data_IF_197364332879
#
_entry.id   IF_197364332879
#
_cell.length_a   1.000
_cell.length_b   1.000
_cell.length_c   1.000
_cell.angle_alpha   90.00
_cell.angle_beta   90.00
_cell.angle_gamma   90.00
#
_symmetry.space_group_name_H-M   'P 1'
#
loop_
_entity.id
_entity.type
_entity.pdbx_description
1 polymer ?
#
# COMPACT_ATOMS: atom_id res chain seq x y z
N UNK A 1 -5.72 -63.45 15.73
CA UNK A 1 -4.36 -62.53 15.87
C UNK A 1 -3.79 -61.98 15.25
N UNK A 2 -3.98 -61.03 14.28
CA UNK A 2 -4.04 -59.96 13.25
C UNK A 2 -2.20 -59.92 13.31
N UNK A 3 -1.37 -60.76 12.58
CA UNK A 3 -0.14 -61.02 13.26
C UNK A 3 0.93 -59.43 13.12
N UNK A 4 2.13 -58.99 13.55
CA UNK A 4 2.48 -57.81 13.34
C UNK A 4 2.97 -57.98 12.79
N UNK A 5 3.26 -58.64 11.88
CA UNK A 5 4.05 -58.55 10.44
C UNK A 5 3.20 -57.82 9.45
N UNK A 6 1.98 -58.73 9.37
CA UNK A 6 1.13 -57.91 8.33
C UNK A 6 0.88 -56.39 8.80
N UNK A 7 0.38 -55.89 9.93
CA UNK A 7 0.80 -54.44 10.23
C UNK A 7 2.27 -54.20 9.88
N UNK A 8 3.52 -54.42 10.12
CA UNK A 8 4.44 -53.78 9.16
C UNK A 8 4.55 -54.24 7.84
N UNK A 9 4.58 -54.88 7.22
CA UNK A 9 3.97 -54.66 5.73
C UNK A 9 2.90 -54.03 4.87
N UNK A 10 1.88 -53.57 5.53
CA UNK A 10 1.28 -52.50 5.50
C UNK A 10 2.00 -50.88 5.72
N UNK A 11 2.59 -50.83 6.78
CA UNK A 11 3.42 -49.74 7.07
C UNK A 11 4.37 -49.57 6.01
N UNK A 12 4.87 -50.33 5.26
CA UNK A 12 6.36 -50.53 4.49
C UNK A 12 5.74 -49.84 3.17
N UNK A 13 4.54 -51.09 2.31
CA UNK A 13 3.74 -50.62 1.39
C UNK A 13 2.67 -48.59 1.43
N UNK A 14 2.44 -48.09 2.33
CA UNK A 14 2.12 -46.97 2.62
C UNK A 14 3.41 -46.12 2.53
N UNK A 15 4.27 -46.44 2.84
CA UNK A 15 5.71 -45.55 3.02
C UNK A 15 6.39 -45.10 1.11
N UNK A 16 6.03 -47.06 0.37
CA UNK A 16 6.36 -46.62 -0.23
C UNK A 16 5.88 -45.55 -1.32
N UNK A 17 4.09 -45.86 -1.13
CA UNK A 17 3.05 -45.05 -1.73
C UNK A 17 3.10 -43.67 -1.63
N UNK A 18 3.96 -43.42 -0.30
CA UNK A 18 4.03 -42.12 0.04
C UNK A 18 5.29 -41.34 -0.85
N UNK A 19 5.99 -42.51 -0.53
CA UNK A 19 7.86 -42.02 -1.38
C UNK A 19 7.20 -41.67 -2.96
N UNK A 20 6.52 -42.33 -3.67
CA UNK A 20 6.35 -42.56 -5.11
C UNK A 20 5.05 -41.25 -5.39
N UNK A 21 4.36 -40.46 -4.36
CA UNK A 21 3.67 -39.65 -4.49
C UNK A 21 4.70 -38.17 -4.29
N UNK A 22 5.41 -38.59 -3.48
CA UNK A 22 6.82 -37.29 -3.36
C UNK A 22 7.42 -37.32 -4.18
N UNK A 23 8.35 -38.17 -4.72
CA UNK A 23 8.63 -38.40 -6.15
C UNK A 23 8.23 -38.03 -7.44
N UNK A 24 6.75 -38.10 -7.73
CA UNK A 24 6.12 -37.63 -8.45
C UNK A 24 5.89 -35.72 -8.69
N UNK A 25 5.90 -35.32 -6.99
CA UNK A 25 5.51 -34.14 -6.73
C UNK A 25 6.54 -33.81 -6.78
N UNK A 26 7.93 -33.96 -7.37
CA UNK A 26 9.17 -33.58 -7.43
C UNK A 26 9.33 -32.51 -5.99
N UNK A 27 9.16 -33.32 -4.85
CA UNK A 27 9.34 -32.59 -3.67
C UNK A 27 10.54 -32.93 -3.21
N UNK A 28 11.53 -32.26 -3.63
CA UNK A 28 13.06 -32.08 -2.99
C UNK A 28 13.11 -32.26 -1.38
N UNK A 29 13.43 -33.42 -1.43
CA UNK A 29 14.05 -34.17 0.00
C UNK A 29 13.73 -33.15 1.11
N UNK A 30 13.17 -33.54 2.34
CA UNK A 30 13.09 -33.10 3.61
C UNK A 30 13.66 -32.11 3.73
N UNK A 31 12.96 -30.57 3.27
CA UNK A 31 13.30 -29.29 3.79
C UNK A 31 13.53 -28.88 5.09
N UNK A 32 14.45 -28.96 6.32
CA UNK A 32 13.86 -29.31 7.56
C UNK A 32 13.33 -28.00 7.88
N UNK A 33 11.88 -28.59 8.42
CA UNK A 33 10.98 -27.23 8.81
C UNK A 33 11.52 -26.30 10.13
N UNK A 34 12.46 -26.51 10.71
CA UNK A 34 13.53 -25.67 11.35
C UNK A 34 13.96 -24.88 10.39
N UNK A 35 14.91 -24.89 9.13
CA UNK A 35 15.69 -24.27 8.55
C UNK A 35 15.25 -23.44 7.90
N UNK A 36 13.54 -23.85 7.14
CA UNK A 36 13.03 -22.66 6.72
C UNK A 36 11.99 -21.42 7.83
N UNK A 37 11.82 -22.10 8.56
CA UNK A 37 11.09 -21.31 9.58
C UNK A 37 12.71 -20.17 10.20
N UNK A 38 13.49 -20.30 10.49
CA UNK A 38 14.71 -19.97 10.69
C UNK A 38 14.84 -18.57 9.89
N UNK A 39 15.19 -19.19 8.53
CA UNK A 39 15.35 -18.29 6.82
C UNK A 39 14.42 -17.43 6.79
N UNK A 40 12.74 -17.60 7.11
CA UNK A 40 11.82 -17.02 6.93
C UNK A 40 11.44 -15.51 8.50
N UNK A 41 12.55 -16.08 9.63
CA UNK A 41 12.83 -15.02 10.81
C UNK A 41 13.78 -14.05 10.26
N UNK A 42 14.92 -14.71 9.77
CA UNK A 42 15.87 -13.54 9.55
C UNK A 42 15.89 -12.48 8.54
N UNK A 43 14.89 -12.90 7.42
CA UNK A 43 14.11 -12.65 6.10
C UNK A 43 13.21 -11.47 6.23
N UNK A 44 12.58 -11.67 7.76
CA UNK A 44 12.02 -10.76 7.80
C UNK A 44 12.26 -9.31 9.21
N UNK A 45 13.69 -9.82 9.74
CA UNK A 45 13.98 -8.59 10.93
C UNK A 45 14.92 -7.92 9.41
N UNK A 46 15.51 -8.63 8.82
CA UNK A 46 16.37 -8.36 7.83
C UNK A 46 15.48 -6.81 6.91
N UNK A 47 14.39 -6.95 6.67
CA UNK A 47 13.31 -6.33 5.93
C UNK A 47 12.65 -5.15 6.94
N UNK A 48 12.60 -5.50 8.00
CA UNK A 48 12.54 -4.59 8.99
C UNK A 48 13.20 -3.69 9.47
N UNK A 49 15.01 -3.82 9.30
CA UNK A 49 15.85 -3.31 9.73
C UNK A 49 16.22 -2.10 8.30
N UNK A 50 16.13 -2.39 6.90
CA UNK A 50 15.76 -1.88 5.78
C UNK A 50 14.98 -0.56 5.56
N UNK A 51 13.93 -1.33 6.22
CA UNK A 51 12.71 -0.24 6.55
C UNK A 51 12.72 0.83 7.48
N UNK A 52 13.12 0.15 8.47
CA UNK A 52 13.90 1.64 9.78
C UNK A 52 14.83 2.19 8.96
N UNK A 53 15.67 1.89 8.30
CA UNK A 53 16.72 2.70 7.73
C UNK A 53 16.53 3.91 6.91
N UNK A 54 15.61 3.29 5.33
CA UNK A 54 14.78 3.86 4.48
C UNK A 54 14.11 5.40 5.38
N UNK A 55 13.14 4.86 6.39
CA UNK A 55 12.36 5.97 7.27
C UNK A 55 13.13 6.84 7.86
N UNK A 56 14.49 6.74 7.93
CA UNK A 56 15.40 7.37 8.77
C UNK A 56 15.71 8.63 7.39
N UNK A 57 16.32 8.14 6.80
CA UNK A 57 16.95 8.77 5.21
C UNK A 57 15.77 9.46 4.67
N UNK A 58 14.44 9.24 4.18
CA UNK A 58 13.75 9.81 4.30
C UNK A 58 13.47 11.03 5.02
N UNK A 59 12.89 11.00 5.93
CA UNK A 59 12.98 12.40 7.42
C UNK A 59 14.32 12.92 7.01
N UNK A 60 15.36 12.45 6.74
CA UNK A 60 16.59 13.59 7.01
C UNK A 60 16.47 14.12 5.37
N UNK A 61 16.29 13.50 4.40
CA UNK A 61 16.46 14.28 3.45
C UNK A 61 14.92 15.31 3.63
N UNK A 62 13.88 15.00 4.01
CA UNK A 62 12.52 16.28 4.37
C UNK A 62 13.27 16.92 5.60
N UNK A 63 13.92 17.30 6.50
CA UNK A 63 14.20 17.89 7.31
C UNK A 63 15.51 18.59 6.60
N UNK A 64 16.24 18.62 5.64
CA UNK A 64 17.08 19.09 4.56
C UNK A 64 16.32 20.51 3.72
N UNK A 65 15.01 19.56 2.74
CA UNK A 65 14.18 20.35 2.27
C UNK A 65 13.72 20.94 2.36
N UNK A 66 12.94 21.28 3.68
CA UNK A 66 12.27 22.21 4.54
C UNK A 66 13.74 23.44 5.34
N UNK A 67 14.25 22.86 5.50
CA UNK A 67 15.29 24.03 5.72
C UNK A 67 15.70 24.84 4.65
N UNK A 68 15.92 24.64 3.10
CA UNK A 68 16.18 25.26 2.12
C UNK A 68 14.79 26.48 1.55
N UNK A 69 13.92 25.90 1.94
CA UNK A 69 12.62 26.72 1.52
C UNK A 69 12.33 27.67 1.90
N UNK A 70 12.65 27.22 3.57
CA UNK A 70 12.32 29.26 4.33
C UNK A 70 13.30 30.33 3.55
N UNK A 71 13.88 30.30 2.77
CA UNK A 71 14.70 31.74 2.62
C UNK A 71 14.69 32.10 1.33
N UNK A 72 13.95 31.71 0.27
CA UNK A 72 13.03 32.32 -0.84
C UNK A 72 11.84 31.62 -1.28
N UNK A 73 10.89 32.70 -1.66
CA UNK A 73 10.21 33.00 -2.53
C UNK A 73 9.43 34.47 -2.08
N UNK A 74 9.77 35.45 -2.09
CA UNK A 74 8.49 36.77 -2.31
C UNK A 74 8.10 36.93 -3.93
N UNK A 75 7.01 37.12 -4.26
CA UNK A 75 6.13 37.62 -5.18
C UNK A 75 7.55 38.30 -6.54
N UNK A 76 7.04 37.85 -7.44
CA UNK A 76 6.15 38.95 -8.63
C UNK A 76 6.13 38.24 -9.75
N UNK A 77 4.67 38.08 -10.85
CA UNK A 77 3.83 37.72 -11.55
C UNK A 77 5.21 39.35 -13.16
N UNK A 78 5.34 38.32 -13.69
CA UNK A 78 5.18 39.12 -15.04
C UNK A 78 4.67 38.09 -16.53
N UNK A 79 3.81 39.18 -16.93
CA UNK A 79 3.12 38.48 -18.38
C UNK A 79 3.84 38.85 -19.26
N UNK A 80 3.16 38.37 -20.29
CA UNK A 80 3.10 39.13 -21.84
C UNK A 80 4.39 39.10 -22.56
N UNK A 81 5.14 39.06 -23.71
CA UNK A 81 4.93 39.26 -24.94
C UNK A 81 5.55 38.26 -25.99
N UNK A 82 5.31 38.19 -26.85
CA UNK A 82 5.84 37.69 -28.09
C UNK A 82 6.96 38.09 -28.65
N UNK A 83 8.11 37.00 -29.21
CA UNK A 83 8.80 37.34 -30.40
C UNK A 83 9.26 35.51 -30.94
N UNK A 84 9.10 35.46 -32.09
CA UNK A 84 9.88 34.67 -32.51
C UNK A 84 11.06 35.34 -32.85
N UNK A 85 12.08 33.93 -32.39
CA UNK A 85 13.48 33.55 -33.16
C UNK A 85 14.31 32.81 -32.50
N UNK A 86 13.91 31.69 -32.71
CA UNK A 86 14.86 30.83 -33.00
C UNK A 86 16.24 30.61 -32.05
N UNK A 87 16.03 31.17 -30.66
CA UNK A 87 17.25 30.86 -29.73
C UNK A 87 17.09 29.27 -29.42
N UNK A 88 17.80 28.32 -30.04
CA UNK A 88 18.13 26.99 -30.04
C UNK A 88 18.00 26.77 -28.22
N UNK A 89 16.64 26.70 -28.10
CA UNK A 89 16.30 25.96 -26.61
C UNK A 89 17.00 24.37 -26.52
N UNK A 90 18.09 24.49 -25.95
CA UNK A 90 18.86 23.17 -25.91
C UNK A 90 17.82 22.43 -24.53
N UNK A 91 16.78 21.77 -25.51
CA UNK A 91 16.24 20.83 -24.48
C UNK A 91 16.68 19.45 -23.86
N UNK A 92 17.13 19.05 -22.78
CA UNK A 92 17.54 17.96 -22.52
C UNK A 92 16.65 16.94 -22.70
N UNK A 93 17.57 16.16 -23.60
CA UNK A 93 15.98 15.02 -24.34
C UNK A 93 15.06 14.36 -23.04
N UNK A 94 13.80 15.08 -22.73
CA UNK A 94 13.11 13.67 -22.00
C UNK A 94 12.88 12.48 -23.06
N UNK A 95 13.22 11.59 -23.08
CA UNK A 95 12.82 10.16 -23.60
C UNK A 95 11.50 10.07 -22.88
N UNK A 96 10.50 10.15 -24.51
CA UNK A 96 9.41 9.74 -24.13
C UNK A 96 9.01 8.41 -24.65
N UNK A 97 8.22 8.14 -23.34
CA UNK A 97 7.90 6.55 -23.08
C UNK A 97 6.72 6.44 -23.70
N UNK A 98 6.28 6.07 -24.96
CA UNK A 98 4.92 5.77 -25.25
C UNK A 98 4.13 6.05 -26.20
N UNK A 99 3.01 6.25 -26.46
CA UNK A 99 2.27 7.38 -27.22
C UNK A 99 2.33 8.95 -27.34
N UNK A 100 2.68 9.38 -26.21
CA UNK A 100 2.35 11.08 -26.36
C UNK A 100 3.61 11.69 -27.38
N UNK A 101 3.14 12.69 -27.56
CA UNK A 101 3.84 13.08 -28.78
C UNK A 101 4.22 14.73 -28.11
N UNK A 102 5.43 15.39 -28.90
CA UNK A 102 5.62 16.88 -28.22
C UNK A 102 5.05 17.46 -29.18
N UNK A 103 4.62 18.37 -29.07
CA UNK A 103 4.09 19.46 -30.31
C UNK A 103 3.85 20.50 -29.93
N UNK A 104 4.54 21.55 -30.60
CA UNK A 104 4.93 23.15 -29.90
C UNK A 104 5.14 23.14 -28.69
N UNK A 105 6.63 22.71 -28.18
CA UNK A 105 7.02 22.63 -27.33
C UNK A 105 6.47 22.11 -25.96
N UNK A 106 5.47 21.69 -25.50
CA UNK A 106 4.16 21.62 -24.92
C UNK A 106 4.13 19.62 -25.15
N UNK A 107 4.59 19.12 -24.01
CA UNK A 107 4.05 17.78 -24.04
C UNK A 107 2.57 16.83 -24.04
N UNK A 108 2.07 16.65 -25.21
CA UNK A 108 0.60 16.27 -25.90
C UNK A 108 0.64 14.43 -25.25
N UNK A 109 0.17 14.94 -23.89
CA UNK A 109 -0.67 13.37 -23.37
C UNK A 109 -1.29 12.99 -24.15
N UNK A 110 -0.83 11.35 -25.04
CA UNK A 110 -1.65 10.68 -25.46
C UNK A 110 -3.48 11.71 -25.41
N UNK A 111 -4.52 11.01 -26.10
CA UNK A 111 -5.60 11.43 -25.49
C UNK A 111 -6.14 10.17 -24.34
N UNK A 112 -6.82 11.11 -23.42
CA UNK A 112 -7.75 9.87 -22.57
C UNK A 112 -7.86 8.84 -22.93
N UNK A 113 -7.10 7.44 -22.14
CA UNK A 113 -7.36 5.87 -22.50
C UNK A 113 -8.99 6.23 -22.71
N UNK A 114 -9.05 5.24 -23.93
CA UNK A 114 -10.29 4.69 -24.79
C UNK A 114 -10.99 3.78 -23.52
N UNK A 115 -12.36 3.50 -22.60
CA UNK A 115 -12.56 3.19 -22.19
C UNK A 115 -12.84 3.46 -20.53
N UNK A 116 -13.68 2.34 -20.05
CA UNK A 116 -14.05 2.47 -18.60
C UNK A 116 -12.72 2.76 -17.75
N UNK A 117 -12.42 3.59 -17.13
CA UNK A 117 -11.03 3.86 -16.59
C UNK A 117 -11.01 2.97 -14.89
N UNK A 118 -12.87 2.91 -14.43
CA UNK A 118 -12.82 2.16 -13.13
C UNK A 118 -13.41 0.95 -13.29
N UNK A 119 -13.37 0.28 -11.97
CA UNK A 119 -13.71 -1.11 -12.13
C UNK A 119 -15.25 -1.48 -12.12
N UNK A 120 -16.21 -0.46 -11.32
CA UNK A 120 -17.33 -0.88 -11.44
C UNK A 120 -17.67 -0.29 -12.89
N UNK A 121 -16.97 0.39 -13.23
CA UNK A 121 -17.67 1.34 -15.01
C UNK A 121 -17.30 -0.15 -15.98
N UNK A 122 -16.12 -0.72 -15.69
CA UNK A 122 -15.44 -1.96 -17.11
C UNK A 122 -16.80 -3.32 -16.07
N UNK A 123 -17.26 -3.24 -15.11
CA UNK A 123 -17.99 -4.26 -14.92
C UNK A 123 -19.36 -4.29 -15.37
N UNK A 124 -19.48 -2.47 -15.48
CA UNK A 124 -21.13 -2.30 -15.93
C UNK A 124 -20.85 -2.08 -17.65
N UNK A 125 -20.13 -2.01 -17.89
CA UNK A 125 -19.90 -1.96 -19.55
C UNK A 125 -19.71 -3.36 -20.19
N UNK A 126 -19.36 -4.33 -19.41
CA UNK A 126 -19.36 -5.57 -19.78
C UNK A 126 -20.82 -6.65 -19.44
N UNK A 127 -21.78 -5.75 -18.98
CA UNK A 127 -22.98 -6.35 -18.54
C UNK A 127 -23.98 -5.89 -19.60
N UNK A 128 -23.47 -4.42 -19.96
CA UNK A 128 -24.28 -3.24 -21.05
C UNK A 128 -23.74 -4.89 -22.12
N UNK A 129 -22.57 -4.65 -22.53
CA UNK A 129 -22.18 -5.88 -23.58
C UNK A 129 -22.68 -6.74 -23.91
N UNK A 130 -22.87 -7.60 -23.15
CA UNK A 130 -23.56 -9.13 -22.67
C UNK A 130 -25.03 -8.80 -23.45
N UNK A 131 -25.84 -8.02 -22.51
CA UNK A 131 -27.08 -7.75 -22.57
C UNK A 131 -27.66 -7.43 -24.40
N UNK A 132 -26.38 -6.64 -25.30
CA UNK A 132 -26.68 -6.43 -26.37
C UNK A 132 -26.07 -7.87 -27.15
N UNK A 133 -25.56 -8.39 -26.73
CA UNK A 133 -24.82 -9.42 -27.60
C UNK A 133 -26.67 -10.29 -27.57
N UNK A 134 -27.22 -10.66 -26.42
CA UNK A 134 -27.85 -11.63 -26.14
C UNK A 134 -29.31 -10.83 -27.30
N UNK A 135 -29.30 -9.48 -26.97
CA UNK A 135 -30.52 -8.68 -28.19
C UNK A 135 -30.57 -9.15 -29.76
N UNK A 136 -29.19 -9.86 -30.26
CA UNK A 136 -29.32 -10.12 -31.67
C UNK A 136 -29.16 -10.76 -31.76
N UNK A 137 -29.53 -11.28 -33.05
CA UNK A 137 -29.71 -12.71 -34.01
C UNK A 137 -28.02 -13.57 -33.97
N UNK A 138 -28.20 -14.75 -33.83
CA UNK A 138 -27.13 -15.34 -33.69
C UNK A 138 -26.40 -15.87 -34.65
N UNK A 139 -26.59 -15.29 -36.01
CA UNK A 139 -25.61 -15.08 -36.91
C UNK A 139 -24.42 -14.09 -36.66
N UNK A 140 -25.28 -12.78 -36.06
CA UNK A 140 -24.33 -11.60 -35.77
C UNK A 140 -23.52 -11.65 -34.94
N UNK A 141 -24.25 -12.43 -33.61
CA UNK A 141 -23.52 -13.18 -32.70
C UNK A 141 -22.72 -13.68 -32.81
N UNK A 142 -22.60 -14.98 -33.75
CA UNK A 142 -20.86 -15.73 -33.69
C UNK A 142 -20.52 -14.61 -34.76
N UNK A 143 -20.48 -13.70 -35.34
CA UNK A 143 -19.63 -12.82 -36.31
C UNK A 143 -18.54 -12.11 -34.81
N UNK A 144 -19.50 -11.29 -34.49
CA UNK A 144 -19.28 -10.34 -33.19
C UNK A 144 -18.36 -11.18 -31.85
N UNK A 145 -18.33 -12.52 -32.43
CA UNK A 145 -17.65 -13.05 -30.85
C UNK A 145 -16.02 -13.53 -31.73
N UNK A 146 -16.52 -13.46 -32.94
CA UNK A 146 -15.07 -14.22 -33.77
C UNK A 146 -14.28 -13.11 -33.83
N UNK A 147 -15.00 -12.05 -34.51
CA UNK A 147 -14.07 -10.34 -34.44
C UNK A 147 -13.22 -10.02 -32.77
N UNK A 148 -14.25 -10.14 -31.95
CA UNK A 148 -14.23 -9.75 -30.43
C UNK A 148 -12.97 -10.75 -29.92
N UNK A 149 -12.55 -11.97 -30.75
CA UNK A 149 -11.26 -12.87 -30.45
C UNK A 149 -10.29 -12.84 -31.08
N UNK A 150 -9.99 -12.26 -32.74
CA UNK A 150 -9.29 -11.54 -32.61
C UNK A 150 -8.74 -10.38 -32.23
N UNK A 151 -9.66 -9.43 -32.32
CA UNK A 151 -9.02 -8.15 -31.75
C UNK A 151 -8.67 -8.44 -30.53
N UNK A 152 -9.03 -9.83 -29.37
CA UNK A 152 -8.32 -10.04 -28.03
C UNK A 152 -7.04 -10.58 -28.14
N UNK A 153 -6.52 -11.35 -29.30
CA UNK A 153 -5.74 -11.69 -29.70
C UNK A 153 -4.29 -10.94 -30.10
N UNK A 154 -5.21 -9.67 -31.11
CA UNK A 154 -4.04 -8.59 -31.18
C UNK A 154 -3.55 -7.53 -30.24
N UNK A 155 -4.73 -6.99 -29.39
CA UNK A 155 -4.53 -6.41 -28.23
C UNK A 155 -3.13 -7.20 -27.23
N UNK A 156 -3.33 -8.56 -27.28
CA UNK A 156 -2.58 -9.56 -26.31
C UNK A 156 -1.27 -9.38 -26.81
N UNK A 157 -1.02 -9.89 -28.34
CA UNK A 157 0.21 -9.47 -28.87
C UNK A 157 0.50 -8.25 -29.27
N UNK A 158 0.50 -6.83 -28.76
CA UNK A 158 1.14 -6.21 -28.44
C UNK A 158 1.16 -5.96 -27.47
N UNK A 159 0.72 -6.59 -26.05
CA UNK A 159 1.17 -6.75 -24.69
C UNK A 159 -0.10 -5.82 -24.26
N UNK A 160 -0.81 -5.33 -24.72
CA UNK A 160 -2.39 -4.79 -23.72
C UNK A 160 -2.43 -5.91 -23.10
N UNK A 161 -2.58 -5.51 -21.43
CA UNK A 161 -3.38 -6.16 -20.45
C UNK A 161 -5.05 -5.96 -20.47
N UNK A 162 -5.99 -6.90 -21.34
CA UNK A 162 -7.16 -6.88 -21.65
C UNK A 162 -7.82 -7.07 -20.00
N UNK A 163 -8.93 -5.78 -19.33
CA UNK A 163 -9.56 -5.92 -18.28
C UNK A 163 -11.16 -6.52 -18.30
N UNK A 164 -11.31 -7.43 -18.88
CA UNK A 164 -13.23 -7.74 -19.22
C UNK A 164 -13.43 -9.05 -18.58
N UNK A 165 -12.56 -9.55 -17.74
CA UNK A 165 -12.83 -11.00 -17.12
C UNK A 165 -13.81 -10.31 -15.76
N UNK A 166 -15.22 -11.28 -15.60
CA UNK A 166 -15.97 -10.58 -14.97
C UNK A 166 -15.85 -11.07 -13.43
N UNK A 167 -15.13 -12.29 -13.39
CA UNK A 167 -14.87 -12.69 -12.10
C UNK A 167 -14.02 -11.82 -11.50
N UNK A 168 -12.50 -11.37 -12.29
CA UNK A 168 -11.76 -10.79 -12.23
C UNK A 168 -12.12 -9.28 -11.71
N UNK A 169 -12.62 -8.55 -12.32
CA UNK A 169 -13.48 -7.24 -12.09
C UNK A 169 -14.08 -7.45 -10.70
N UNK A 170 -15.25 -8.03 -10.26
CA UNK A 170 -15.53 -8.95 -8.66
C UNK A 170 -14.52 -9.01 -8.13
N UNK A 171 -13.85 -10.05 -8.33
CA UNK A 171 -12.40 -9.77 -7.17
C UNK A 171 -11.93 -8.35 -7.33
N UNK A 172 -11.56 -7.66 -7.80
CA UNK A 172 -10.99 -6.09 -7.70
C UNK A 172 -12.10 -5.44 -7.44
N UNK A 173 -12.96 -5.32 -7.20
CA UNK A 173 -13.83 -4.53 -6.47
C UNK A 173 -13.82 -5.05 -5.11
N UNK A 174 -14.10 -6.15 -4.39
CA UNK A 174 -13.86 -6.92 -3.68
C UNK A 174 -12.57 -6.33 -2.64
N UNK A 175 -11.53 -6.13 -3.91
CA UNK A 175 -10.45 -6.07 -3.05
C UNK A 175 -10.31 -4.67 -2.47
N UNK A 176 -10.38 -3.36 -3.70
CA UNK A 176 -10.80 -2.28 -3.41
C UNK A 176 -11.62 -1.81 -2.13
N UNK A 177 -12.73 -2.35 -1.69
CA UNK A 177 -13.74 -2.38 -0.55
C UNK A 177 -12.88 -2.82 0.40
N UNK A 178 -12.16 -3.97 0.33
CA UNK A 178 -11.01 -4.33 1.76
C UNK A 178 -10.15 -3.65 2.20
N UNK A 179 -9.36 -2.85 0.88
CA UNK A 179 -8.65 -1.75 0.99
C UNK A 179 -9.14 -0.71 1.99
N UNK A 180 -10.22 -0.02 1.48
CA UNK A 180 -10.82 1.00 1.77
C UNK A 180 -11.25 0.59 3.53
N UNK A 181 -11.93 -0.55 3.79
CA UNK A 181 -12.54 -0.95 5.16
C UNK A 181 -10.67 -0.93 5.76
N UNK A 182 -9.80 -1.52 5.37
CA UNK A 182 -8.46 -1.80 6.55
C UNK A 182 -8.47 0.03 6.45
N UNK A 183 -8.17 0.62 5.74
CA UNK A 183 -7.72 2.19 5.58
C UNK A 183 -8.54 2.96 6.62
N UNK A 184 -9.92 2.63 6.55
CA UNK A 184 -11.11 3.53 7.54
C UNK A 184 -10.79 3.07 8.93
N UNK A 185 -10.40 1.73 9.18
CA UNK A 185 -10.40 1.07 10.30
C UNK A 185 -9.33 1.36 11.30
N UNK A 186 -7.72 1.56 10.54
CA UNK A 186 -6.70 2.38 10.93
C UNK A 186 -6.77 3.63 10.90
N UNK A 187 -7.91 4.52 10.34
CA UNK A 187 -7.94 5.85 10.65
C UNK A 187 -8.13 6.03 11.74
N UNK A 188 -9.92 4.91 11.60
CA UNK A 188 -10.09 5.17 13.45
C UNK A 188 -9.42 4.95 14.45
N UNK A 189 -8.40 3.98 14.32
CA UNK A 189 -7.51 3.21 15.41
C UNK A 189 -6.86 4.44 16.09
N UNK A 190 -6.06 5.33 14.07
CA UNK A 190 -5.84 6.59 14.68
C UNK A 190 -6.15 7.98 15.85
N UNK A 191 -7.64 8.15 15.52
CA UNK A 191 -7.77 9.09 16.17
C UNK A 191 -8.45 8.62 17.47
N UNK A 192 -8.87 7.56 17.62
CA UNK A 192 -9.04 6.91 18.67
C UNK A 192 -7.72 7.33 19.60
N UNK A 193 -6.58 6.61 19.52
CA UNK A 193 -4.96 6.74 20.03
C UNK A 193 -5.02 8.14 20.65
N UNK A 194 -4.92 9.21 19.04
CA UNK A 194 -5.00 10.42 20.29
C UNK A 194 -6.08 11.37 20.85
N UNK A 195 -7.09 10.58 20.40
CA UNK A 195 -8.21 11.04 21.82
C UNK A 195 -7.39 10.63 23.20
N UNK A 196 -7.18 9.18 23.26
CA UNK A 196 -6.99 8.66 24.13
C UNK A 196 -5.20 9.28 24.96
N UNK A 197 -5.09 9.80 24.01
CA UNK A 197 -3.42 10.37 24.21
C UNK A 197 -3.52 11.85 24.67
N UNK A 198 -4.45 12.97 24.22
CA UNK A 198 -5.12 14.01 24.60
C UNK A 198 -5.46 13.73 26.17
N UNK A 199 -6.62 13.01 26.04
CA UNK A 199 -7.18 12.29 27.30
C UNK A 199 -6.24 12.17 28.88
N UNK A 200 -5.41 11.28 28.35
CA UNK A 200 -4.22 11.38 29.37
C UNK A 200 -3.25 12.14 29.74
N UNK A 201 -2.94 13.52 28.79
CA UNK A 201 -2.05 14.46 29.13
C UNK A 201 -3.19 15.23 30.08
N UNK A 202 -4.55 15.20 30.07
CA UNK A 202 -5.50 16.02 30.80
C UNK A 202 -5.27 15.75 32.14
N UNK A 203 -5.57 14.21 32.36
CA UNK A 203 -5.60 13.53 33.53
C UNK A 203 -4.12 14.03 34.17
N UNK A 204 -3.12 13.59 33.50
CA UNK A 204 -2.28 14.38 34.57
C UNK A 204 -2.08 15.34 35.04
N UNK A 205 -3.12 16.77 33.81
CA UNK A 205 -2.63 17.57 34.73
C UNK A 205 -3.53 17.89 35.67
N UNK A 206 -5.09 17.56 35.55
CA UNK A 206 -5.60 17.30 36.67
C UNK A 206 -5.47 17.04 38.07
N UNK A 207 -4.28 15.60 37.79
CA UNK A 207 -3.89 15.10 38.77
C UNK A 207 -2.91 16.11 39.23
N UNK A 208 -1.95 16.77 39.05
CA UNK A 208 -0.91 17.49 39.32
C UNK A 208 -1.91 19.02 39.95
N UNK A 209 -2.76 19.33 39.46
CA UNK A 209 -3.56 20.86 39.65
C UNK A 209 -4.32 20.26 40.87
N UNK A 210 -4.64 19.10 41.56
CA UNK A 210 -4.81 18.39 42.33
C UNK A 210 -4.05 18.64 43.76
N UNK A 211 -2.87 17.85 43.06
CA UNK A 211 -1.96 17.66 44.32
C UNK A 211 -1.23 19.24 44.31
N UNK A 212 -1.43 19.67 43.44
CA UNK A 212 -1.06 21.61 43.83
C UNK A 212 -1.73 22.19 44.78
N UNK A 213 -3.47 21.90 44.56
CA UNK A 213 -4.27 22.31 45.66
C UNK A 213 -4.06 21.49 46.81
N UNK A 214 -4.16 20.35 46.81
CA UNK A 214 -3.64 19.92 48.29
C UNK A 214 -2.63 20.22 49.39
N UNK A 215 -1.50 20.59 48.58
CA UNK A 215 0.01 20.96 48.91
C UNK A 215 -0.62 22.56 49.68
N UNK A 216 -1.51 23.11 48.44
CA UNK A 216 -1.72 24.62 49.40
C UNK A 216 -2.29 24.60 50.50
N UNK A 217 -3.58 23.92 50.53
CA UNK A 217 -4.04 23.82 51.33
C UNK A 217 -3.46 23.07 53.05
N UNK A 218 -2.56 22.66 52.84
CA UNK A 218 -1.74 21.81 53.78
C UNK A 218 -0.74 22.77 54.27
N UNK A 219 -0.19 23.53 53.63
CA UNK A 219 0.95 25.01 53.75
C UNK A 219 -0.06 26.10 54.24
N UNK A 220 -1.30 26.53 54.39
CA UNK A 220 -2.29 27.56 54.52
C UNK A 220 -1.92 27.34 56.12
N UNK A 221 -1.88 26.06 56.69
CA UNK A 221 -2.65 25.73 57.94
C UNK A 221 -1.03 25.37 58.88
N UNK A 222 0.08 25.58 58.31
CA UNK A 222 1.73 25.46 59.38
C UNK A 222 2.30 27.01 58.88
N UNK A 223 2.01 27.70 59.47
CA UNK A 223 3.08 28.74 59.24
C UNK A 223 4.77 28.46 60.10
N UNK A 224 5.28 28.84 59.16
CA UNK A 224 6.86 28.06 59.79
C UNK A 224 7.24 29.05 60.78
N UNK A 225 7.69 28.27 61.86
CA UNK A 225 8.27 28.43 63.05
C UNK A 225 9.84 28.47 62.49
N UNK A 226 10.33 29.53 61.97
CA UNK A 226 11.69 30.19 62.08
C UNK A 226 12.36 30.09 63.36
N UNK A 227 12.84 29.02 63.81
CA UNK A 227 13.94 29.04 64.71
C UNK A 227 15.28 29.05 64.36
N UNK A 228 15.71 30.86 64.21
CA UNK A 228 17.06 30.99 63.73
C UNK A 228 17.84 30.33 64.95
N UNK A 229 19.06 29.50 64.32
CA UNK A 229 20.29 28.66 64.65
C UNK A 229 20.65 29.70 65.88
N UNK A 230 20.61 29.73 67.33
CA UNK A 230 21.49 30.31 68.24
C UNK A 230 22.67 29.06 68.27
N UNK A 231 24.30 30.15 67.85
CA UNK A 231 25.02 29.62 68.70
C UNK A 231 25.52 29.64 69.79
N UNK A 232 25.71 27.99 69.78
CA UNK A 232 26.15 27.48 71.21
C UNK A 232 27.60 28.07 71.20
N UNK A 233 28.00 28.90 72.69
CA UNK A 233 29.12 29.42 72.93
C UNK A 233 30.50 28.41 73.10
#
# INVERSE_FOLDING_TARGET
METTEGKNDLRAKLAEKIQTFRSQRKATEKVDRALLLQRRKEKAKARAEAKKLAKKESKAKQESKVAAYDTGNSSDNIADEENDNHKSTITYGTLIVGDDKFSNGKLKVAGKKRGPTDVFGALKHLEAKKRRIESMDEEKRRKIEESDKWHRVLLQAEGKKLKDNEQLLKKSIRRKEKEKKKSSDAWKERKDNEKKAMLMRQQRREENLKKRRESKKSKKGKAPKKKKPSKKK
#
